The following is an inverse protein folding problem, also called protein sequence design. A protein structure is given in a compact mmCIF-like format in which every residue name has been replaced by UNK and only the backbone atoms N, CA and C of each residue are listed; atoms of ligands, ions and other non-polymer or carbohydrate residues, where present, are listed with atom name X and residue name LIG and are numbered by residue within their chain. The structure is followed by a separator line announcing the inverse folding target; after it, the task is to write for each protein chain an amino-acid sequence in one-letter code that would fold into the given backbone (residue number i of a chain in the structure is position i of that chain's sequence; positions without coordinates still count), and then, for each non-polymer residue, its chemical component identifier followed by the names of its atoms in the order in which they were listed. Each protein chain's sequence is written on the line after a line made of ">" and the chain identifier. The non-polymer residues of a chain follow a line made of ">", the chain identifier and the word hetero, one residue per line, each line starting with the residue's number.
data_IF_228189867535
#
_entry.id   IF_228189867535
#
_cell.length_a   1.000
_cell.length_b   1.000
_cell.length_c   1.000
_cell.angle_alpha   90.00
_cell.angle_beta   90.00
_cell.angle_gamma   90.00
#
_symmetry.space_group_name_H-M   'P 1'
#
loop_
_entity.id
_entity.type
_entity.pdbx_description
1 polymer ?
#
# COMPACT_ATOMS: atom_id res chain seq x y z
N UNK A 1 36.93 20.04 1.67
CA UNK A 1 36.13 18.89 1.44
C UNK A 1 35.55 18.21 2.25
N UNK A 2 35.90 18.20 3.31
CA UNK A 2 34.56 17.22 4.19
C UNK A 2 33.44 18.14 4.88
N UNK A 3 33.97 19.86 4.92
CA UNK A 3 32.83 20.36 5.54
C UNK A 3 31.50 20.31 4.19
N UNK A 4 31.98 20.28 2.92
CA UNK A 4 31.26 20.54 1.96
C UNK A 4 30.53 19.54 1.99
N UNK A 5 31.01 17.58 2.28
CA UNK A 5 30.62 17.00 1.99
C UNK A 5 29.13 16.77 3.41
N UNK A 6 29.84 16.99 4.28
CA UNK A 6 28.45 17.22 5.51
C UNK A 6 27.66 18.08 5.87
N UNK A 7 27.50 19.57 4.86
CA UNK A 7 27.00 20.11 4.51
C UNK A 7 26.19 19.55 3.28
N UNK A 8 26.23 18.82 2.78
CA UNK A 8 25.15 17.84 1.12
C UNK A 8 24.64 16.97 2.16
N UNK A 9 24.86 16.28 2.84
CA UNK A 9 24.66 15.09 4.12
C UNK A 9 23.84 15.48 4.99
N UNK A 10 24.02 16.90 5.50
CA UNK A 10 22.80 17.42 6.12
C UNK A 10 21.88 17.79 5.38
N UNK A 11 21.88 17.93 4.30
CA UNK A 11 20.54 18.96 3.67
C UNK A 11 20.10 17.57 2.56
N UNK A 12 20.66 16.50 2.31
CA UNK A 12 19.95 15.42 2.15
C UNK A 12 18.97 14.85 3.09
N UNK A 13 19.71 14.41 4.43
CA UNK A 13 18.81 13.05 5.26
C UNK A 13 18.54 14.29 6.67
N UNK A 14 18.61 15.56 7.02
CA UNK A 14 18.22 16.18 8.10
C UNK A 14 17.65 17.35 7.55
N UNK A 15 17.65 17.86 6.38
CA UNK A 15 16.96 19.53 6.02
C UNK A 15 15.66 18.78 4.92
N UNK A 16 14.60 19.58 5.06
CA UNK A 16 13.39 19.32 4.58
C UNK A 16 13.39 19.19 3.08
N UNK A 17 14.58 20.36 2.65
CA UNK A 17 14.86 19.90 1.16
C UNK A 17 15.22 18.83 0.18
N UNK A 18 15.50 17.80 1.51
CA UNK A 18 16.27 16.59 1.18
C UNK A 18 15.06 15.55 0.69
N UNK A 19 13.97 16.22 1.18
CA UNK A 19 12.52 14.61 1.05
C UNK A 19 12.61 14.47 -0.36
N UNK A 20 11.98 15.24 -1.27
CA UNK A 20 11.97 14.88 -2.59
C UNK A 20 12.70 14.17 -3.20
N UNK A 21 14.27 14.68 -3.27
CA UNK A 21 15.63 13.36 -3.70
C UNK A 21 15.79 12.47 -3.16
N UNK A 22 15.70 12.27 -1.48
CA UNK A 22 15.79 11.19 -0.76
C UNK A 22 14.67 10.04 -1.07
N UNK A 23 13.32 10.78 -1.42
CA UNK A 23 12.05 9.69 -1.30
C UNK A 23 12.57 8.83 -3.04
N UNK A 24 12.62 9.50 -4.01
CA UNK A 24 12.70 9.49 -5.02
C UNK A 24 13.70 8.08 -5.21
N UNK A 25 14.78 8.76 -4.82
CA UNK A 25 16.28 8.01 -4.59
C UNK A 25 16.38 6.27 -3.82
N UNK A 26 14.78 6.56 -2.88
CA UNK A 26 15.00 5.25 -2.05
C UNK A 26 13.68 4.42 -2.67
N UNK A 27 12.72 5.00 -3.33
CA UNK A 27 11.47 4.27 -3.87
C UNK A 27 12.66 3.78 -5.35
N UNK A 28 13.48 4.58 -5.87
CA UNK A 28 13.94 3.76 -7.10
C UNK A 28 14.81 2.26 -6.34
N UNK A 29 15.71 2.28 -5.69
CA UNK A 29 16.41 1.35 -4.84
C UNK A 29 15.62 0.30 -4.90
N UNK A 30 14.18 0.83 -4.08
CA UNK A 30 13.33 -0.24 -3.86
C UNK A 30 12.55 -0.81 -4.69
N UNK A 31 12.74 -0.24 -5.87
CA UNK A 31 11.95 -0.87 -7.07
C UNK A 31 12.39 -1.76 -7.33
N UNK A 32 13.96 -1.99 -7.74
CA UNK A 32 15.14 -2.39 -8.30
C UNK A 32 15.19 -3.75 -7.01
N UNK A 33 15.38 -3.81 -5.34
CA UNK A 33 14.85 -4.87 -4.30
C UNK A 33 13.53 -5.43 -5.00
N UNK A 34 12.21 -4.76 -5.15
CA UNK A 34 11.25 -6.06 -5.44
C UNK A 34 11.15 -6.25 -6.27
N UNK A 35 11.51 -6.01 -7.41
CA UNK A 35 12.22 -6.98 -8.66
C UNK A 35 13.09 -8.02 -8.56
N UNK A 36 13.85 -7.68 -7.47
CA UNK A 36 14.97 -8.52 -7.64
C UNK A 36 14.56 -9.97 -6.54
N UNK A 37 13.62 -9.33 -5.39
CA UNK A 37 13.04 -10.24 -4.52
C UNK A 37 12.09 -11.20 -5.13
N UNK A 38 10.93 -10.52 -6.20
CA UNK A 38 10.19 -11.21 -6.88
C UNK A 38 11.11 -12.67 -7.77
N UNK A 39 12.15 -11.88 -8.19
CA UNK A 39 12.91 -13.19 -9.32
C UNK A 39 13.49 -14.09 -8.56
N UNK A 40 14.08 -14.15 -7.50
CA UNK A 40 14.87 -14.51 -6.52
C UNK A 40 14.59 -15.30 -5.31
N UNK A 41 13.21 -14.99 -4.82
CA UNK A 41 13.50 -15.30 -3.61
C UNK A 41 12.00 -16.11 -3.82
N UNK A 42 11.73 -17.37 -3.30
CA UNK A 42 10.54 -18.34 -3.87
C UNK A 42 9.18 -17.69 -2.59
N UNK A 43 8.34 -17.59 -3.35
CA UNK A 43 6.94 -17.08 -2.57
C UNK A 43 6.79 -18.35 -1.55
N UNK A 44 5.73 -18.10 -0.49
CA UNK A 44 5.25 -18.40 0.46
C UNK A 44 4.28 -18.58 0.72
N UNK A 45 3.54 -19.55 -0.12
CA UNK A 45 1.96 -19.71 0.32
C UNK A 45 1.42 -19.55 1.96
N UNK A 46 0.76 -18.70 2.07
CA UNK A 46 -0.22 -19.00 3.29
C UNK A 46 -1.66 -18.73 3.24
N UNK A 47 -2.61 -17.67 2.91
CA UNK A 47 -3.50 -17.45 2.41
C UNK A 47 -3.82 -16.92 1.29
N UNK A 48 -3.08 -16.67 0.30
CA UNK A 48 -3.22 -16.08 -1.38
C UNK A 48 -4.95 -16.84 -1.62
N UNK A 49 -3.86 -18.38 -1.43
CA UNK A 49 -5.42 -19.53 -2.48
C UNK A 49 -6.43 -19.38 -1.07
N UNK A 50 -6.54 -19.45 -0.53
CA UNK A 50 -7.91 -19.15 0.58
C UNK A 50 -9.00 -17.98 -0.21
N UNK A 51 -7.91 -16.83 0.18
CA UNK A 51 -8.31 -15.36 -0.58
C UNK A 51 -9.57 -15.82 -2.03
N UNK A 52 -8.24 -16.19 -3.09
CA UNK A 52 -8.89 -16.08 -4.83
C UNK A 52 -10.37 -17.39 -4.64
N UNK A 53 -10.06 -18.87 -3.71
CA UNK A 53 -11.18 -19.20 -3.21
C UNK A 53 -12.40 -18.43 -3.02
N UNK A 54 -12.24 -18.13 -2.14
CA UNK A 54 -13.24 -17.30 -1.22
C UNK A 54 -14.02 -16.45 -2.55
N UNK A 55 -12.96 -15.62 -3.11
CA UNK A 55 -13.47 -14.86 -4.63
C UNK A 55 -13.78 -15.49 -5.41
N UNK A 56 -14.16 -16.67 -5.98
CA UNK A 56 -14.43 -18.11 -6.52
C UNK A 56 -15.93 -17.89 -6.46
N UNK A 57 -16.07 -18.51 -4.94
CA UNK A 57 -17.37 -18.94 -4.10
C UNK A 57 -18.01 -17.44 -4.22
N UNK A 58 -17.50 -16.74 -4.22
CA UNK A 58 -18.33 -15.11 -4.25
C UNK A 58 -19.28 -15.03 -5.71
N UNK A 59 -18.31 -15.10 -6.86
CA UNK A 59 -18.78 -14.72 -8.44
C UNK A 59 -19.34 -15.76 -8.69
N UNK A 60 -19.47 -17.28 -8.12
CA UNK A 60 -20.30 -18.36 -8.38
C UNK A 60 -21.40 -17.99 -7.43
N UNK A 61 -21.92 -17.05 -6.91
CA UNK A 61 -23.48 -16.36 -6.32
C UNK A 61 -23.23 -16.58 -4.93
N UNK A 62 -22.38 -16.95 -3.96
CA UNK A 62 -22.56 -17.06 -3.00
C UNK A 62 -22.64 -15.69 -2.19
N UNK A 63 -23.42 -15.17 -0.88
CA UNK A 63 -23.77 -14.01 -0.61
C UNK A 63 -23.54 -14.19 0.96
N UNK A 64 -23.55 -15.25 1.63
CA UNK A 64 -23.75 -15.68 3.00
C UNK A 64 -21.81 -16.10 3.26
N UNK A 65 -21.52 -14.88 4.10
CA UNK A 65 -20.41 -14.98 4.91
C UNK A 65 -19.61 -16.29 5.44
N UNK A 66 -20.73 -16.75 6.01
CA UNK A 66 -20.25 -18.04 6.70
C UNK A 66 -20.25 -19.62 5.51
N UNK A 67 -20.96 -19.59 4.30
CA UNK A 67 -20.87 -19.87 3.67
C UNK A 67 -19.19 -19.62 2.38
N UNK A 68 -18.86 -18.53 2.54
CA UNK A 68 -17.55 -18.42 1.73
C UNK A 68 -16.35 -19.02 2.72
N UNK A 69 -16.81 -20.33 2.39
CA UNK A 69 -15.63 -20.99 3.39
C UNK A 69 -14.68 -22.13 2.35
N UNK A 70 -13.72 -21.63 1.72
CA UNK A 70 -13.40 -23.04 0.88
C UNK A 70 -13.23 -23.90 1.42
N UNK A 71 -13.46 -25.68 1.11
CA UNK A 71 -12.81 -27.01 1.92
C UNK A 71 -11.48 -26.68 1.91
N UNK A 72 -10.34 -26.13 1.18
CA UNK A 72 -9.26 -26.65 1.87
C UNK A 72 -8.93 -25.46 2.40
N UNK A 73 -9.03 -23.87 2.51
CA UNK A 73 -9.20 -23.09 3.25
C UNK A 73 -8.71 -22.63 4.59
N UNK A 74 -8.18 -21.52 5.14
CA UNK A 74 -7.79 -21.15 6.23
C UNK A 74 -8.72 -20.68 7.30
N UNK A 75 -9.86 -20.68 6.34
CA UNK A 75 -11.07 -20.54 7.16
C UNK A 75 -12.69 -19.44 6.39
N UNK A 76 -13.65 -19.51 7.02
CA UNK A 76 -14.38 -18.77 6.26
C UNK A 76 -13.77 -17.39 6.50
N UNK A 77 -14.86 -16.56 5.18
CA UNK A 77 -14.62 -15.16 4.55
C UNK A 77 -14.87 -13.78 6.25
N UNK A 78 -14.04 -13.77 6.65
CA UNK A 78 -14.06 -12.32 7.95
C UNK A 78 -13.72 -11.55 7.52
N UNK A 79 -13.37 -10.52 6.02
CA UNK A 79 -12.76 -9.46 5.73
C UNK A 79 -14.05 -9.02 4.87
N UNK A 80 -14.06 -7.37 4.54
CA UNK A 80 -15.04 -6.58 3.96
C UNK A 80 -15.53 -6.94 2.80
N UNK A 81 -16.25 -6.92 1.68
CA UNK A 81 -16.84 -7.33 0.40
C UNK A 81 -15.56 -6.70 -0.02
N UNK A 82 -14.62 -5.41 0.11
CA UNK A 82 -13.83 -5.01 -0.86
C UNK A 82 -12.82 -5.74 -1.09
N UNK A 83 -12.09 -6.87 -0.11
CA UNK A 83 -11.45 -8.25 -0.59
C UNK A 83 -11.93 -8.91 -1.16
N UNK A 84 -13.52 -9.43 -1.46
CA UNK A 84 -14.07 -9.98 -2.16
C UNK A 84 -13.55 -9.09 -3.77
N UNK A 85 -13.64 -8.31 -3.72
CA UNK A 85 -13.70 -7.62 -5.39
C UNK A 85 -12.16 -7.63 -5.81
N UNK A 86 -11.15 -7.16 -4.61
CA UNK A 86 -10.06 -7.21 -5.05
C UNK A 86 -9.34 -8.56 -5.46
N UNK A 87 -10.06 -9.60 -4.43
CA UNK A 87 -8.89 -11.15 -4.87
C UNK A 87 -9.78 -11.76 -5.94
N UNK A 88 -11.09 -11.38 -6.45
CA UNK A 88 -12.00 -11.48 -7.78
C UNK A 88 -10.97 -10.79 -9.03
N UNK A 89 -10.56 -9.61 -8.95
CA UNK A 89 -10.02 -9.31 -10.11
C UNK A 89 -8.06 -10.18 -10.18
N UNK A 90 -7.53 -10.38 -8.61
CA UNK A 90 -6.16 -10.86 -8.67
C UNK A 90 -6.46 -12.77 -9.18
N UNK A 91 -7.54 -12.79 -8.71
CA UNK A 91 -8.21 -14.24 -9.75
C UNK A 91 -8.10 -14.67 -10.74
N UNK A 92 -8.51 -13.43 -11.48
CA UNK A 92 -8.85 -13.68 -12.54
C UNK A 92 -7.31 -13.10 -13.53
N UNK A 93 -6.48 -12.23 -12.57
CA UNK A 93 -5.04 -11.81 -13.46
C UNK A 93 -4.03 -13.11 -13.23
N UNK A 94 -4.10 -13.84 -12.28
CA UNK A 94 -3.41 -14.86 -11.79
C UNK A 94 -4.00 -16.42 -12.50
N UNK A 95 -4.90 -16.48 -13.13
CA UNK A 95 -5.29 -17.77 -14.11
C UNK A 95 -5.91 -18.26 -12.70
N UNK A 96 -6.59 -18.26 -11.67
CA UNK A 96 -7.07 -18.91 -10.82
C UNK A 96 -5.91 -19.18 -9.63
N UNK A 97 -4.68 -18.44 -9.77
CA UNK A 97 -3.12 -18.59 -9.44
C UNK A 97 -2.14 -19.36 -9.60
N UNK A 98 -2.42 -19.99 -11.15
CA UNK A 98 -1.69 -20.68 -11.71
C UNK A 98 -0.41 -19.82 -11.91
N UNK A 99 -0.47 -18.67 -12.40
CA UNK A 99 0.81 -18.02 -12.35
C UNK A 99 0.31 -16.92 -11.10
N UNK A 100 1.41 -16.50 -10.36
CA UNK A 100 1.48 -15.69 -9.22
C UNK A 100 2.39 -14.60 -9.46
N UNK A 101 2.92 -14.31 -10.73
CA UNK A 101 3.89 -13.14 -11.29
C UNK A 101 2.84 -12.15 -11.40
N UNK A 102 2.05 -11.66 -11.92
CA UNK A 102 0.87 -10.60 -11.94
C UNK A 102 0.62 -10.11 -10.08
N UNK A 103 0.33 -11.24 -9.42
CA UNK A 103 -0.29 -10.72 -8.23
C UNK A 103 0.72 -10.09 -7.45
N UNK A 104 2.21 -10.54 -7.52
CA UNK A 104 3.58 -10.13 -6.90
C UNK A 104 3.66 -8.89 -7.41
N UNK A 105 3.54 -8.89 -8.63
CA UNK A 105 4.11 -7.02 -9.31
C UNK A 105 3.05 -5.96 -9.31
N UNK A 106 1.83 -6.94 -9.44
CA UNK A 106 0.37 -5.94 -8.25
C UNK A 106 0.50 -5.24 -7.16
N UNK A 107 1.35 -6.29 -6.33
CA UNK A 107 1.61 -6.33 -4.98
C UNK A 107 3.17 -5.26 -4.79
N UNK A 108 4.06 -5.34 -5.34
CA UNK A 108 5.03 -4.48 -5.73
C UNK A 108 4.92 -3.16 -5.98
N UNK A 109 3.74 -2.89 -7.08
CA UNK A 109 3.41 -1.76 -7.18
C UNK A 109 2.56 -0.64 -6.11
N UNK A 110 1.59 -1.55 -5.24
CA UNK A 110 1.17 -1.01 -4.27
C UNK A 110 1.85 -0.58 -3.15
N UNK A 111 3.37 -1.45 -2.76
CA UNK A 111 4.38 -1.74 -1.73
C UNK A 111 5.09 -0.13 -1.90
N UNK A 112 5.65 0.03 -3.49
CA UNK A 112 6.45 1.35 -3.73
C UNK A 112 4.82 2.47 -3.42
N UNK A 113 4.24 2.14 -4.34
CA UNK A 113 3.14 3.37 -3.87
C UNK A 113 2.97 4.00 -2.42
N UNK A 114 2.69 2.65 -1.26
CA UNK A 114 2.46 3.05 0.30
C UNK A 114 3.93 3.90 0.79
N UNK A 115 4.90 3.37 -0.29
CA UNK A 115 6.26 3.76 0.58
C UNK A 115 6.27 5.15 0.02
N UNK A 116 6.25 5.28 -1.22
CA UNK A 116 6.03 6.77 -1.36
C UNK A 116 4.98 7.67 -0.54
N UNK A 117 3.52 6.99 -0.87
CA UNK A 117 2.76 8.02 -0.09
C UNK A 117 2.76 8.05 1.74
N UNK A 118 3.45 7.38 2.44
CA UNK A 118 3.87 7.42 3.89
C UNK A 118 5.15 7.96 3.55
N UNK A 119 6.14 8.25 3.04
CA UNK A 119 7.35 9.17 2.59
C UNK A 119 6.52 10.99 2.29
N UNK A 120 5.27 11.01 2.27
CA UNK A 120 4.72 12.32 1.35
C UNK A 120 4.06 13.11 3.28
N UNK A 121 3.57 11.50 4.07
CA UNK A 121 2.66 12.46 5.23
C UNK A 121 4.39 12.64 6.17
N UNK A 122 5.45 11.64 6.08
CA UNK A 122 6.27 12.25 7.43
C UNK A 122 7.09 13.72 6.97
N UNK A 123 7.12 13.77 4.82
CA UNK A 123 6.85 15.85 4.72
C UNK A 123 6.15 16.27 5.03
N UNK A 124 4.93 15.95 5.30
CA UNK A 124 3.80 17.22 5.40
C UNK A 124 4.21 17.06 7.41
N UNK A 125 4.52 16.35 7.99
CA UNK A 125 4.86 16.09 9.34
C UNK A 125 6.36 16.66 9.63
N UNK A 126 6.65 17.65 8.88
CA UNK A 126 8.27 18.13 9.09
C UNK A 126 9.20 16.85 9.68
N UNK A 127 8.62 15.53 9.54
CA UNK A 127 9.75 14.87 10.83
C UNK A 127 11.42 14.94 9.45
N UNK A 128 12.47 14.19 10.00
CA UNK A 128 13.53 14.02 9.00
C UNK A 128 13.43 13.19 7.90
N UNK A 129 14.24 13.27 6.97
CA UNK A 129 13.87 13.02 5.83
C UNK A 129 14.65 11.20 6.34
N UNK A 130 15.65 11.33 6.65
CA UNK A 130 16.34 10.01 6.88
C UNK A 130 15.26 8.92 7.67
N UNK A 131 14.40 8.90 7.38
CA UNK A 131 13.34 8.32 8.50
C UNK A 131 12.67 7.54 7.44
N UNK A 132 12.55 7.69 6.05
CA UNK A 132 12.44 6.97 5.37
C UNK A 132 13.24 6.43 4.87
N UNK A 133 14.61 5.76 5.35
CA UNK A 133 15.23 4.58 4.96
C UNK A 133 14.46 3.41 5.78
N UNK A 134 14.33 3.65 7.36
CA UNK A 134 13.86 2.85 7.78
C UNK A 134 12.49 1.95 7.31
N UNK A 135 11.94 3.05 6.72
CA UNK A 135 10.40 2.04 6.17
C UNK A 135 11.03 1.60 5.02
N UNK A 136 12.10 1.91 3.93
CA UNK A 136 12.68 0.97 2.98
C UNK A 136 13.10 0.02 3.36
N UNK A 137 14.25 -0.09 4.60
CA UNK A 137 14.45 -1.46 5.23
C UNK A 137 13.78 -2.58 5.97
N UNK A 138 12.59 -2.26 5.71
CA UNK A 138 11.57 -3.61 6.74
C UNK A 138 11.74 -5.05 5.78
N UNK A 139 12.11 -5.84 6.14
CA UNK A 139 12.40 -7.26 5.48
C UNK A 139 11.10 -7.55 5.52
N UNK A 140 10.23 -7.44 7.00
CA UNK A 140 8.74 -7.59 7.16
C UNK A 140 8.11 -7.46 5.93
N UNK A 141 7.80 -5.77 5.67
CA UNK A 141 7.22 -5.53 4.55
C UNK A 141 7.52 -6.20 3.64
N UNK A 142 8.21 -6.28 3.17
CA UNK A 142 8.96 -6.87 1.43
C UNK A 142 8.05 -8.67 1.57
N UNK A 143 8.00 -9.17 2.97
CA UNK A 143 7.85 -10.24 3.01
C UNK A 143 6.10 -10.76 2.69
N UNK A 144 5.67 -9.46 3.31
CA UNK A 144 4.07 -9.05 3.88
C UNK A 144 3.29 -9.04 2.30
N UNK A 145 4.20 -8.21 1.41
CA UNK A 145 3.67 -7.92 0.25
C UNK A 145 4.05 -8.75 -1.05
N UNK A 146 5.26 -8.89 -1.07
CA UNK A 146 5.56 -10.09 -2.51
C UNK A 146 5.40 -11.48 -1.98
N UNK A 147 5.94 -11.80 -0.82
CA UNK A 147 6.04 -13.59 -0.62
C UNK A 147 4.83 -14.15 0.04
N UNK A 148 4.08 -13.24 0.68
CA UNK A 148 2.61 -13.60 1.10
C UNK A 148 1.51 -13.03 0.58
N UNK A 149 1.18 -12.32 -0.17
CA UNK A 149 0.57 -11.48 -0.62
C UNK A 149 -0.45 -11.59 -0.10
N UNK A 150 -0.66 -11.10 0.97
CA UNK A 150 -1.61 -10.77 1.93
C UNK A 150 -2.77 -9.53 1.85
N UNK A 151 -3.51 -9.73 2.35
CA UNK A 151 -4.99 -8.37 2.26
C UNK A 151 -4.65 -7.31 2.98
N UNK A 152 -3.71 -7.13 4.32
CA UNK A 152 -3.42 -5.99 4.98
C UNK A 152 -3.21 -4.86 4.48
N UNK A 153 -1.90 -4.98 2.92
CA UNK A 153 -1.36 -3.90 2.08
C UNK A 153 -2.45 -3.10 1.32
N UNK A 154 -3.72 -3.91 1.38
CA UNK A 154 -4.63 -3.10 0.70
C UNK A 154 -5.19 -2.15 1.42
N UNK A 155 -5.82 -2.33 2.82
CA UNK A 155 -6.36 -1.75 3.55
C UNK A 155 -5.61 -1.06 4.10
N UNK A 156 -3.83 -0.78 4.80
CA UNK A 156 -2.93 0.06 4.55
C UNK A 156 -2.95 0.71 3.49
N UNK A 157 -2.52 0.85 2.61
CA UNK A 157 -2.53 1.72 1.64
C UNK A 157 -3.77 2.59 1.37
N UNK A 158 -4.89 2.20 1.27
CA UNK A 158 -6.39 2.95 1.54
C UNK A 158 -6.22 3.63 3.12
N UNK A 159 -5.90 3.53 3.98
CA UNK A 159 -5.42 4.05 5.22
C UNK A 159 -4.98 5.74 4.79
N UNK A 160 -4.02 4.69 4.47
CA UNK A 160 -2.76 6.62 4.25
C UNK A 160 -2.86 7.27 3.15
N UNK A 161 -3.57 6.53 1.85
CA UNK A 161 -4.36 7.23 0.97
C UNK A 161 -5.28 8.38 1.39
N UNK A 162 -6.03 8.00 2.23
CA UNK A 162 -7.25 9.09 3.30
C UNK A 162 -6.79 9.69 4.23
N UNK A 163 -5.72 9.01 5.33
CA UNK A 163 -4.90 10.73 6.00
C UNK A 163 -3.99 11.73 4.71
N UNK A 164 -3.74 10.99 3.89
CA UNK A 164 -2.73 11.95 3.03
C UNK A 164 -3.57 12.83 2.73
N UNK A 165 -4.80 12.64 2.10
CA UNK A 165 -5.85 13.39 1.28
C UNK A 165 -6.34 14.61 2.58
N UNK A 166 -6.91 14.12 3.83
CA UNK A 166 -6.76 14.79 5.04
C UNK A 166 -5.88 15.82 5.26
N UNK A 167 -4.69 15.45 5.45
CA UNK A 167 -3.03 16.49 5.85
C UNK A 167 -3.57 17.27 4.56
N UNK A 168 -3.74 17.13 3.08
CA UNK A 168 -3.74 17.88 2.32
C UNK A 168 -4.65 19.36 1.73
N UNK A 169 -5.60 19.34 3.00
CA UNK A 169 -6.83 20.14 3.37
C UNK A 169 -7.45 20.16 2.38
N UNK A 170 -7.31 19.37 1.29
CA UNK A 170 -8.66 19.31 0.03
C UNK A 170 -10.14 19.26 0.65
N UNK A 171 -10.54 18.70 2.28
CA UNK A 171 -11.11 18.94 2.97
C UNK A 171 -12.16 20.31 3.43
N UNK A 172 -10.68 20.66 3.86
CA UNK A 172 -11.19 22.21 3.96
C UNK A 172 -11.80 23.05 3.28
N UNK A 173 -11.46 23.15 2.17
CA UNK A 173 -12.52 23.41 0.83
C UNK A 173 -13.76 23.60 1.30
N UNK A 174 -14.13 21.92 0.73
CA UNK A 174 -15.37 21.74 0.95
C UNK A 174 -16.11 22.22 2.21
N UNK A 175 -15.90 21.86 3.18
CA UNK A 175 -16.22 22.40 4.52
C UNK A 175 -16.16 24.32 4.26
N UNK A 176 -15.65 25.13 3.97
CA UNK A 176 -15.77 26.63 3.90
C UNK A 176 -16.83 26.40 2.76
N UNK A 177 -16.60 25.97 1.97
CA UNK A 177 -17.90 26.34 0.94
C UNK A 177 -19.30 25.42 1.60
N UNK A 178 -19.64 24.72 2.09
CA UNK A 178 -20.89 24.15 2.82
C UNK A 178 -21.28 25.13 3.94
N UNK A 179 -20.15 25.45 4.85
CA UNK A 179 -20.47 26.67 6.00
C UNK A 179 -20.69 27.99 5.17
N UNK A 180 -20.19 28.54 4.22
CA UNK A 180 -20.45 29.91 3.42
C UNK A 180 -21.91 29.56 2.57
N UNK A 181 -22.33 27.94 2.37
CA UNK A 181 -23.60 27.75 1.60
C UNK A 181 -24.65 28.02 2.81
N UNK A 182 -24.63 27.72 3.96
CA UNK A 182 -25.39 27.55 5.29
C UNK A 182 -26.04 29.00 5.84
N UNK A 183 -24.49 29.88 5.36
CA UNK A 183 -24.69 31.41 5.94
C UNK A 183 -25.38 32.51 4.88
N UNK A 184 -25.63 31.53 3.63
CA UNK A 184 -26.53 32.38 3.07
C UNK A 184 -27.68 31.79 2.43
N UNK A 185 -28.32 30.71 3.47
CA UNK A 185 -29.54 30.71 3.18
C UNK A 185 -30.41 31.62 4.73
N UNK A 186 -31.29 32.59 3.47
CA UNK A 186 -32.01 33.54 4.45
C UNK A 186 -33.00 32.56 5.42
N UNK A 187 -33.27 32.58 6.11
CA UNK A 187 -34.43 32.35 7.45
C UNK A 187 -35.45 32.06 7.30
#
# INVERSE_FOLDING_TARGET
>A
YSATLLHHLHALFIAHTGYVPLTFLVCAIDCILTASIIRFVPYTEIDFQTYLQQAQLFLDGERTYTSIDPPNGTGPCVYPAGHLYAYAILDHLTDHGAYLLPAQVTFGILYISTLFLVSQLYRLAKAPPILILFLALSKRLHSIYLLRLFNDPLSIFFMYLCMYLLCCRRWKAAWFQEARRQRRRPP
#
